data_IF_770856399961
#
_entry.id   IF_770856399961
#
_cell.length_a   1.000
_cell.length_b   1.000
_cell.length_c   1.000
_cell.angle_alpha   90.00
_cell.angle_beta   90.00
_cell.angle_gamma   90.00
#
_symmetry.space_group_name_H-M   'P 1'
#
loop_
_entity.id
_entity.type
_entity.pdbx_description
1 polymer ?
#
# COMPACT_ATOMS: atom_id res chain seq x y z
N UNK A 1 -10.40 -14.23 33.86
CA UNK A 1 -11.31 -14.53 32.83
C UNK A 1 -10.43 -14.23 31.74
N UNK A 2 -10.31 -15.65 31.06
CA UNK A 2 -9.42 -15.56 29.86
C UNK A 2 -10.68 -15.43 28.66
N UNK A 3 -10.52 -13.94 27.35
CA UNK A 3 -11.27 -13.81 26.83
C UNK A 3 -10.61 -14.84 25.55
N UNK A 4 -11.54 -15.27 25.43
CA UNK A 4 -11.75 -16.77 24.38
C UNK A 4 -11.64 -15.53 22.72
N UNK A 5 -10.65 -15.52 22.15
CA UNK A 5 -10.81 -14.87 20.86
C UNK A 5 -11.89 -15.41 19.78
N UNK A 6 -12.57 -14.84 18.95
CA UNK A 6 -13.64 -15.04 18.17
C UNK A 6 -13.05 -16.33 17.17
N UNK A 7 -13.42 -17.55 17.29
CA UNK A 7 -12.70 -18.33 16.23
C UNK A 7 -12.54 -17.90 15.01
N UNK A 8 -11.73 -17.75 14.22
CA UNK A 8 -11.22 -17.77 12.86
C UNK A 8 -11.76 -18.49 11.99
N UNK A 9 -12.57 -18.79 11.97
CA UNK A 9 -13.36 -19.73 10.82
C UNK A 9 -12.80 -19.98 9.54
N UNK A 10 -12.06 -19.01 8.77
CA UNK A 10 -11.57 -18.90 7.68
C UNK A 10 -9.89 -18.34 7.73
N UNK A 11 -9.41 -18.74 7.33
CA UNK A 11 -7.79 -18.59 7.20
C UNK A 11 -7.73 -17.28 5.97
N UNK A 12 -7.42 -16.24 7.13
CA UNK A 12 -7.12 -15.05 6.13
C UNK A 12 -5.79 -15.58 5.66
N UNK A 13 -5.83 -15.18 3.65
CA UNK A 13 -4.82 -15.32 3.33
C UNK A 13 -3.93 -13.95 3.22
N UNK A 14 -2.64 -14.04 3.33
CA UNK A 14 -1.64 -12.99 3.38
C UNK A 14 -1.70 -12.77 1.41
N UNK A 15 -2.30 -12.16 0.94
CA UNK A 15 -2.29 -11.77 -0.17
C UNK A 15 -0.62 -10.83 -0.64
N UNK A 16 0.03 -10.42 0.18
CA UNK A 16 1.46 -9.88 0.05
C UNK A 16 2.00 -9.14 1.30
N UNK A 17 3.61 -8.61 0.76
CA UNK A 17 4.17 -8.62 1.90
C UNK A 17 4.81 -7.11 1.92
N UNK A 18 4.86 -6.39 2.22
CA UNK A 18 5.73 -4.70 1.85
C UNK A 18 6.85 -4.91 2.65
N UNK A 19 7.73 -4.02 2.45
CA UNK A 19 9.56 -3.80 3.42
C UNK A 19 9.24 -2.45 3.61
N UNK A 20 10.24 -2.06 3.85
CA UNK A 20 11.05 -0.55 4.77
C UNK A 20 11.49 0.22 3.45
N UNK A 21 11.42 1.19 2.91
CA UNK A 21 12.17 1.70 2.18
C UNK A 21 12.82 3.24 2.66
N UNK A 22 13.99 3.12 2.26
CA UNK A 22 15.52 3.90 2.72
C UNK A 22 15.78 5.23 1.84
N UNK A 23 16.08 6.33 2.09
CA UNK A 23 16.74 6.75 1.32
C UNK A 23 18.09 6.71 0.65
N UNK A 24 18.52 6.58 -1.10
CA UNK A 24 20.08 6.31 -1.20
C UNK A 24 20.47 7.58 -1.43
N UNK A 25 19.99 8.53 -1.92
CA UNK A 25 20.87 9.88 -1.26
C UNK A 25 20.50 10.49 -0.16
N UNK A 26 21.58 11.53 0.30
CA UNK A 26 20.93 12.16 1.48
C UNK A 26 21.11 13.68 1.23
N UNK A 27 19.75 14.27 1.41
CA UNK A 27 18.84 15.74 1.36
C UNK A 27 18.26 15.67 1.67
N UNK A 28 17.39 17.10 2.17
CA UNK A 28 16.65 17.29 2.88
C UNK A 28 14.99 16.66 2.30
N UNK A 29 15.05 16.26 1.14
CA UNK A 29 13.92 16.03 -0.04
C UNK A 29 13.93 14.34 0.68
N UNK A 30 14.93 14.09 -0.08
CA UNK A 30 15.35 12.54 0.81
C UNK A 30 14.92 11.69 1.84
N UNK A 31 15.15 12.32 2.97
CA UNK A 31 14.97 12.51 4.58
C UNK A 31 13.58 12.60 4.76
N UNK A 32 13.00 13.84 4.35
CA UNK A 32 11.53 13.79 4.38
C UNK A 32 10.77 12.73 3.90
N UNK A 33 10.62 11.73 2.87
CA UNK A 33 10.50 10.62 2.58
C UNK A 33 10.60 9.32 3.66
N UNK A 34 11.89 9.45 3.98
CA UNK A 34 12.14 8.21 4.74
C UNK A 34 11.66 8.45 6.09
N UNK A 35 11.87 9.52 6.55
CA UNK A 35 11.41 10.20 7.73
C UNK A 35 9.79 9.98 8.30
N UNK A 36 8.64 10.23 7.13
CA UNK A 36 7.55 10.00 6.83
C UNK A 36 7.15 8.74 6.50
N UNK A 37 8.22 8.05 6.16
CA UNK A 37 8.10 6.73 5.68
C UNK A 37 6.83 6.54 4.48
N UNK A 38 6.72 7.68 3.21
CA UNK A 38 6.06 8.07 2.06
C UNK A 38 5.94 6.97 1.75
N UNK A 39 6.36 6.08 1.30
CA UNK A 39 7.02 4.84 0.74
C UNK A 39 6.32 3.66 1.40
N UNK A 40 6.16 3.77 2.51
CA UNK A 40 6.18 2.00 3.32
C UNK A 40 4.60 1.90 3.55
N UNK A 41 3.71 1.06 3.50
CA UNK A 41 2.57 0.54 3.80
C UNK A 41 2.26 1.42 5.10
N UNK A 42 0.79 2.21 5.18
CA UNK A 42 0.55 2.99 6.13
C UNK A 42 -0.04 1.67 7.59
N UNK A 43 0.69 2.47 8.76
CA UNK A 43 0.60 1.27 10.24
C UNK A 43 -0.72 0.29 10.15
N UNK A 44 -1.81 0.75 9.93
CA UNK A 44 -2.72 0.10 9.87
C UNK A 44 -2.99 -0.18 8.09
N UNK A 45 -2.47 -1.55 7.98
CA UNK A 45 -2.09 -1.91 6.38
C UNK A 45 -3.55 -1.85 5.39
N UNK A 46 -4.06 -0.72 4.97
CA UNK A 46 -4.98 -0.17 3.86
C UNK A 46 -4.71 -1.00 2.25
N UNK A 47 -3.21 -0.55 2.32
CA UNK A 47 -2.22 -0.98 0.72
C UNK A 47 -0.90 -1.53 1.20
N UNK A 48 -0.18 -2.10 -0.06
CA UNK A 48 0.62 -2.29 -0.47
C UNK A 48 1.48 -1.31 -1.26
N UNK A 49 2.81 -0.47 -0.75
CA UNK A 49 3.71 0.17 -2.11
C UNK A 49 4.42 -0.64 -2.60
N UNK A 50 4.08 -0.14 -3.69
CA UNK A 50 5.24 -1.53 -4.78
C UNK A 50 6.26 -1.08 -5.09
N UNK A 51 6.99 0.25 -4.50
CA UNK A 51 8.74 0.23 -4.31
C UNK A 51 9.34 -0.61 -3.78
N UNK A 52 8.47 -1.31 -2.26
CA UNK A 52 8.89 -2.11 -1.86
C UNK A 52 8.16 -3.21 -1.60
N UNK A 53 7.34 -4.26 -2.43
CA UNK A 53 6.66 -5.49 -2.11
C UNK A 53 6.68 -6.44 -2.93
N UNK A 54 5.94 -7.28 -2.59
CA UNK A 54 5.74 -8.68 -3.08
C UNK A 54 4.62 -9.28 -2.59
N UNK A 55 4.04 -10.30 -3.77
CA UNK A 55 2.87 -10.76 -4.12
C UNK A 55 3.05 -11.79 -4.24
N UNK A 56 1.55 -12.84 -4.15
CA UNK A 56 1.28 -14.00 -4.14
C UNK A 56 0.63 -13.97 -5.84
N UNK A 57 1.43 -14.67 -6.55
CA UNK A 57 0.89 -14.76 -8.40
C UNK A 57 -0.49 -14.94 -8.28
N UNK A 58 -0.47 -16.04 -7.20
CA UNK A 58 -2.20 -16.62 -7.55
C UNK A 58 -3.40 -15.43 -7.56
N UNK A 59 -3.13 -14.55 -6.26
CA UNK A 59 -3.98 -13.73 -5.40
C UNK A 59 -3.87 -12.21 -6.83
N UNK A 60 -2.30 -12.11 -6.98
CA UNK A 60 -2.95 -11.31 -8.42
C UNK A 60 -3.93 -11.75 -9.45
N UNK A 61 -3.14 -12.77 -9.78
CA UNK A 61 -4.33 -13.46 -11.18
C UNK A 61 -5.64 -13.46 -10.92
N UNK A 62 -5.83 -13.54 -10.05
CA UNK A 62 -7.41 -13.83 -9.49
C UNK A 62 -7.89 -12.04 -9.47
N UNK A 63 -7.41 -11.21 -9.45
CA UNK A 63 -7.81 -10.04 -9.63
C UNK A 63 -7.57 -9.49 -10.94
N UNK A 64 -7.03 -9.94 -11.75
CA UNK A 64 -6.52 -9.42 -13.08
C UNK A 64 -5.39 -8.52 -12.95
N UNK A 65 -4.51 -8.16 -11.91
CA UNK A 65 -3.45 -7.43 -12.09
C UNK A 65 -4.14 -5.67 -11.38
N UNK A 66 -2.96 -5.06 -12.17
CA UNK A 66 -3.36 -3.63 -11.63
C UNK A 66 -4.19 -3.08 -12.71
N UNK A 67 -5.11 -2.04 -12.35
CA UNK A 67 -5.64 -1.46 -13.37
C UNK A 67 -5.37 -0.82 -14.45
N UNK A 68 -4.92 -1.73 -15.61
CA UNK A 68 -4.61 -0.82 -17.03
C UNK A 68 -5.06 0.54 -17.32
N UNK A 69 -6.55 0.52 -17.20
CA UNK A 69 -7.32 1.95 -17.50
C UNK A 69 -6.91 3.37 -16.42
N UNK A 70 -5.71 3.23 -15.06
CA UNK A 70 -5.72 3.73 -14.36
C UNK A 70 -4.26 4.35 -15.63
N UNK A 71 -3.98 5.20 -16.15
CA UNK A 71 -3.08 6.20 -16.66
C UNK A 71 -2.23 6.73 -16.06
N UNK A 72 -2.13 7.41 -14.92
CA UNK A 72 -1.70 8.62 -14.02
C UNK A 72 -0.62 7.67 -12.89
N UNK A 73 0.56 7.68 -12.64
CA UNK A 73 0.89 7.82 -11.46
C UNK A 73 0.11 8.23 -10.10
N UNK A 74 0.29 7.72 -8.96
CA UNK A 74 -0.51 7.46 -7.89
C UNK A 74 -1.51 6.57 -8.09
N UNK A 75 -2.04 6.07 -6.72
CA UNK A 75 -3.10 5.43 -6.57
C UNK A 75 -2.59 3.61 -7.27
N UNK A 76 -2.22 3.62 -8.07
CA UNK A 76 -2.07 2.28 -8.25
C UNK A 76 -2.39 1.02 -7.55
N UNK A 77 -1.44 1.52 -6.77
CA UNK A 77 -0.71 0.52 -5.61
C UNK A 77 -1.72 0.56 -4.64
N UNK A 78 -2.74 1.21 -4.56
CA UNK A 78 -4.46 1.11 -3.19
C UNK A 78 -4.96 0.69 -4.59
N UNK A 79 -5.20 0.57 -5.69
CA UNK A 79 -6.40 0.13 -6.53
C UNK A 79 -5.82 -1.12 -6.66
N UNK A 80 -4.70 -1.94 -6.75
CA UNK A 80 -4.78 -3.43 -6.54
C UNK A 80 -5.04 -3.78 -5.45
N UNK A 81 -4.39 -3.02 -3.85
CA UNK A 81 -5.07 -3.39 -2.91
C UNK A 81 -6.48 -3.29 -2.36
N UNK A 82 -6.87 -2.34 -2.73
CA UNK A 82 -8.68 -2.35 -2.38
C UNK A 82 -9.27 -3.85 -3.28
N UNK A 83 -8.74 -4.37 -4.65
CA UNK A 83 -9.40 -5.04 -5.64
C UNK A 83 -9.07 -6.59 -4.79
N UNK A 84 -7.62 -6.51 -4.49
CA UNK A 84 -7.45 -7.96 -3.12
C UNK A 84 -8.03 -7.73 -1.36
N UNK A 85 -8.39 -6.44 -0.99
CA UNK A 85 -9.20 -6.45 0.62
C UNK A 85 -10.33 -7.26 -0.07
N UNK A 86 -10.82 -6.43 -0.96
CA UNK A 86 -12.56 -6.36 -1.78
C UNK A 86 -12.80 -8.25 -1.48
N UNK A 87 -11.73 -9.39 -2.00
CA UNK A 87 -11.52 -10.85 -1.65
C UNK A 87 -11.10 -11.34 -0.58
N UNK A 88 -11.26 -10.67 0.64
CA UNK A 88 -11.25 -10.51 1.57
C UNK A 88 -9.81 -11.07 2.37
N UNK A 89 -8.36 -11.13 1.38
CA UNK A 89 -6.94 -10.78 1.39
C UNK A 89 -6.33 -9.79 2.96
N UNK A 90 -5.27 -10.36 3.40
CA UNK A 90 -4.35 -9.25 4.04
C UNK A 90 -3.49 -9.14 3.40
N UNK A 91 -2.60 -8.24 4.25
CA UNK A 91 -0.91 -7.78 3.44
C UNK A 91 -0.21 -8.24 5.11
N UNK A 92 1.05 -8.04 4.69
CA UNK A 92 2.05 -8.01 5.96
C UNK A 92 3.14 -7.17 5.50
N UNK A 93 3.98 -6.89 6.71
CA UNK A 93 5.39 -5.86 6.93
C UNK A 93 6.29 -6.68 7.26
N UNK A 94 7.12 -6.75 6.36
CA UNK A 94 8.49 -7.44 6.41
C UNK A 94 9.77 -5.64 7.21
N UNK A 95 10.02 -5.97 8.35
CA UNK A 95 10.84 -4.40 9.09
C UNK A 95 12.14 -5.05 7.83
N UNK A 96 12.85 -6.07 8.07
CA UNK A 96 14.12 -6.81 7.41
C UNK A 96 14.48 -6.97 5.64
N UNK A 97 12.75 -6.52 5.12
CA UNK A 97 12.91 -6.54 3.71
C UNK A 97 12.95 -4.83 3.85
N UNK A 98 14.41 -4.48 3.09
CA UNK A 98 15.10 -3.27 2.72
C UNK A 98 14.88 -3.22 1.56
N UNK A 99 14.90 -1.90 0.83
CA UNK A 99 15.04 -1.06 -0.30
C UNK A 99 15.76 -0.07 -0.10
N UNK A 100 16.97 0.08 -0.77
CA UNK A 100 17.29 1.62 -1.21
C UNK A 100 17.07 2.27 -2.65
N UNK A 101 16.24 3.42 -2.10
CA UNK A 101 15.13 4.07 -3.36
C UNK A 101 15.85 5.52 -3.41
N UNK A 102 16.29 5.39 -4.73
CA UNK A 102 16.97 7.07 -5.34
C UNK A 102 15.07 8.36 -5.43
N UNK A 103 15.59 8.78 -4.60
CA UNK A 103 13.75 10.05 -4.40
C UNK A 103 14.41 10.90 -5.64
N UNK A 104 13.24 11.50 -5.92
CA UNK A 104 13.56 13.00 -6.79
C UNK A 104 13.76 14.04 -5.78
N UNK A 105 14.76 14.72 -5.93
CA UNK A 105 15.10 15.79 -4.92
C UNK A 105 14.64 17.12 -4.77
N UNK A 106 13.93 17.46 -6.02
CA UNK A 106 13.79 18.89 -6.18
C UNK A 106 12.68 18.76 -6.16
N UNK A 107 12.20 20.26 -5.41
CA UNK A 107 11.34 20.53 -4.56
C UNK A 107 10.06 21.12 -5.07
N UNK A 108 10.05 21.43 -6.62
CA UNK A 108 9.03 21.06 -7.47
C UNK A 108 8.82 19.98 -8.28
N UNK A 109 9.69 18.48 -8.27
CA UNK A 109 9.65 17.61 -8.24
C UNK A 109 8.29 16.70 -7.28
N UNK A 110 8.79 17.19 -6.32
CA UNK A 110 8.60 16.60 -4.89
C UNK A 110 6.56 17.39 -5.09
N UNK A 111 6.38 18.11 -5.34
CA UNK A 111 5.03 19.00 -5.17
C UNK A 111 4.22 18.66 -6.74
N UNK A 112 5.04 18.50 -7.88
CA UNK A 112 4.17 17.48 -8.67
C UNK A 112 3.93 16.15 -8.08
N UNK A 113 4.60 15.26 -7.93
CA UNK A 113 4.40 13.68 -7.40
C UNK A 113 4.04 13.98 -6.58
N UNK A 114 3.51 14.32 -5.36
CA UNK A 114 2.51 14.93 -3.93
C UNK A 114 1.14 15.14 -5.19
N UNK A 115 0.98 16.20 -5.92
CA UNK A 115 -0.30 16.38 -6.47
C UNK A 115 -0.45 15.15 -7.20
N UNK A 116 0.44 14.40 -8.09
CA UNK A 116 -0.23 13.28 -8.38
C UNK A 116 -0.73 11.93 -7.81
N UNK A 117 -0.30 11.86 -6.93
CA UNK A 117 -0.45 11.06 -5.98
C UNK A 117 -2.00 11.43 -4.91
N UNK A 118 -2.39 12.67 -4.82
CA UNK A 118 -3.07 12.82 -4.65
C UNK A 118 -4.92 13.26 -5.66
N UNK A 119 -4.35 13.27 -6.78
CA UNK A 119 -5.37 13.29 -7.79
C UNK A 119 -5.78 11.35 -8.28
N UNK A 120 -4.76 10.84 -7.97
CA UNK A 120 -4.76 9.48 -8.63
C UNK A 120 -5.36 8.61 -7.27
N UNK A 121 -5.01 8.97 -5.97
CA UNK A 121 -5.47 8.18 -4.94
C UNK A 121 -7.29 8.93 -5.01
N UNK A 122 -7.51 9.66 -5.08
CA UNK A 122 -9.14 9.80 -5.30
C UNK A 122 -9.38 9.57 -6.47
N UNK A 123 -9.07 9.66 -8.07
CA UNK A 123 -9.66 8.11 -8.65
C UNK A 123 -9.78 7.07 -8.10
N UNK A 124 -8.59 6.60 -7.78
CA UNK A 124 -8.97 4.80 -8.02
C UNK A 124 -10.05 4.45 -6.68
N UNK A 125 -10.10 5.51 -5.41
CA UNK A 125 -10.32 5.22 -4.40
C UNK A 125 -12.16 5.39 -4.55
N UNK A 126 -12.52 6.03 -5.55
CA UNK A 126 -13.80 6.67 -5.85
C UNK A 126 -14.86 4.62 -6.72
N UNK A 127 -13.60 4.20 -7.70
CA UNK A 127 -13.62 3.27 -7.94
C UNK A 127 -13.77 2.20 -7.32
N UNK A 128 -13.32 1.86 -6.52
CA UNK A 128 -12.85 0.48 -5.71
C UNK A 128 -12.81 0.31 -4.35
N UNK A 129 -12.86 1.38 -3.90
CA UNK A 129 -12.63 1.41 -2.14
C UNK A 129 -14.60 1.18 -1.80
N UNK A 130 -14.81 -0.21 -1.72
CA UNK A 130 -15.78 -0.30 -1.29
C UNK A 130 -16.02 0.20 0.49
N UNK A 131 -17.20 0.96 1.09
CA UNK A 131 -17.31 0.94 2.39
C UNK A 131 -17.75 -0.31 2.69
N UNK A 132 -16.49 -0.90 3.10
CA UNK A 132 -16.76 -1.85 4.24
C UNK A 132 -16.47 -1.27 5.47
N UNK A 133 -18.02 -1.18 6.45
CA UNK A 133 -17.69 -0.55 7.99
C UNK A 133 -16.89 -1.68 8.43
N UNK A 134 -16.03 -1.00 9.49
CA UNK A 134 -15.13 -1.85 10.19
C UNK A 134 -16.20 -2.00 11.08
N UNK A 135 -16.46 -3.36 11.26
CA UNK A 135 -17.06 -4.19 12.70
C UNK A 135 -16.14 -3.65 13.91
N UNK A 136 -16.36 -2.50 14.10
CA UNK A 136 -15.47 -2.08 15.45
C UNK A 136 -16.30 -2.99 16.35
N UNK A 137 -15.54 -3.72 17.01
CA UNK A 137 -16.35 -4.86 17.94
C UNK A 137 -15.58 -3.95 19.52
N UNK A 138 -16.18 -3.68 20.53
CA UNK A 138 -16.30 -3.22 21.48
C UNK A 138 -15.66 -4.61 22.62
#
# INVERSE_FOLDING_TARGET
MEKKLPVLGERCVIAGIGGKVCHYQKNTVSEYYSYHRILEPPRYNQYLVTANACYLKKCLLEVQGFDETHKYPGGEDNGLSFKLANRGYIFGFEKDMIVMHDYRTSLFSFLKTFYRYGKGCAEITFKYLKHQSPSIME
#
